data_IF_802428719938
#
_entry.id   IF_802428719938
#
_cell.length_a   1.000
_cell.length_b   1.000
_cell.length_c   1.000
_cell.angle_alpha   90.00
_cell.angle_beta   90.00
_cell.angle_gamma   90.00
#
_symmetry.space_group_name_H-M   'P 1'
#
loop_
_entity.id
_entity.type
_entity.pdbx_description
1 polymer ?
#
# COMPACT_ATOMS: atom_id res chain seq x y z
N UNK A 1 29.69 33.11 -6.09
CA UNK A 1 27.89 33.34 -6.57
C UNK A 1 26.88 32.67 -5.24
N UNK A 2 26.66 33.15 -4.72
CA UNK A 2 25.45 33.16 -3.48
C UNK A 2 24.44 32.89 -4.17
N UNK A 3 23.84 32.18 -3.84
CA UNK A 3 22.42 31.31 -4.42
C UNK A 3 21.54 32.45 -3.67
N UNK A 4 20.52 33.40 -3.76
CA UNK A 4 19.67 34.01 -2.60
C UNK A 4 18.71 33.03 -2.13
N UNK A 5 18.91 33.59 -0.59
CA UNK A 5 17.49 32.79 0.00
C UNK A 5 16.19 33.26 0.41
N UNK A 6 15.36 32.52 -0.35
CA UNK A 6 14.42 32.10 -0.30
C UNK A 6 13.52 33.54 0.63
N UNK A 7 13.32 34.59 0.97
CA UNK A 7 12.48 35.46 1.54
C UNK A 7 11.40 36.08 1.05
N UNK A 8 11.69 36.24 -0.35
CA UNK A 8 10.66 37.12 -1.19
C UNK A 8 9.63 36.42 -1.97
N UNK A 9 8.89 35.36 -2.11
CA UNK A 9 8.06 35.07 -2.59
C UNK A 9 6.60 33.85 -1.64
N UNK A 10 5.88 35.00 -0.97
CA UNK A 10 5.13 34.02 0.12
C UNK A 10 4.23 34.97 -0.94
N UNK A 11 4.11 34.33 -2.52
CA UNK A 11 3.20 34.49 -3.29
C UNK A 11 1.76 34.10 -2.34
N UNK A 12 0.54 34.59 -2.79
CA UNK A 12 -0.58 34.40 -1.90
C UNK A 12 -0.84 32.93 -2.52
N UNK A 13 -1.00 31.79 -1.45
CA UNK A 13 -1.74 30.53 -1.68
C UNK A 13 -2.98 30.21 -2.24
N UNK A 14 -3.49 30.07 -3.21
CA UNK A 14 -4.22 30.01 -3.83
C UNK A 14 -5.18 28.89 -4.39
N UNK A 15 -5.21 28.44 -3.46
CA UNK A 15 -5.12 26.32 -3.13
C UNK A 15 -5.45 25.61 -2.04
N UNK A 16 -7.09 25.98 -1.81
CA UNK A 16 -7.85 25.63 -0.63
C UNK A 16 -7.47 26.32 1.03
N UNK A 17 -8.38 26.71 1.63
CA UNK A 17 -8.59 26.74 2.80
C UNK A 17 -8.79 26.03 3.85
N UNK A 18 -8.57 25.17 4.80
CA UNK A 18 -9.52 24.83 5.50
C UNK A 18 -10.68 25.09 6.24
N UNK A 19 -12.02 24.44 6.12
CA UNK A 19 -13.09 25.64 6.66
C UNK A 19 -13.58 26.16 7.82
N UNK A 20 -12.09 25.40 8.81
CA UNK A 20 -12.68 25.97 10.58
C UNK A 20 -10.84 26.11 10.24
N UNK A 21 -10.73 26.92 11.19
CA UNK A 21 -8.94 27.16 12.28
C UNK A 21 -9.63 26.19 12.80
N UNK A 22 -8.80 24.88 13.18
CA UNK A 22 -8.58 24.04 14.28
C UNK A 22 -8.03 23.68 14.95
N UNK A 23 -7.54 24.32 16.48
CA UNK A 23 -7.13 23.49 17.45
C UNK A 23 -8.14 22.35 17.18
N UNK A 24 -6.86 21.43 16.74
CA UNK A 24 -7.68 19.92 16.94
C UNK A 24 -8.22 19.39 18.12
N UNK A 25 -9.61 19.36 18.26
CA UNK A 25 -10.26 18.53 19.76
C UNK A 25 -9.47 17.07 19.67
N UNK A 26 -8.96 16.62 20.49
CA UNK A 26 -8.33 15.14 20.72
C UNK A 26 -9.51 14.44 21.00
N UNK A 27 -9.79 13.08 19.22
CA UNK A 27 -10.92 12.57 19.55
C UNK A 27 -11.59 11.54 20.27
N UNK A 28 -11.85 11.78 21.72
CA UNK A 28 -12.91 11.21 22.56
C UNK A 28 -13.22 10.17 22.45
N UNK A 29 -13.44 9.13 21.30
CA UNK A 29 -13.80 8.08 20.96
C UNK A 29 -13.52 7.58 19.01
N UNK A 30 -13.47 6.43 19.48
CA UNK A 30 -13.60 5.73 17.94
C UNK A 30 -14.67 6.47 16.75
N UNK A 31 -14.15 7.29 15.86
CA UNK A 31 -15.40 8.05 15.20
C UNK A 31 -16.04 6.62 14.63
N UNK A 32 -17.59 6.51 14.84
CA UNK A 32 -18.72 5.59 14.26
C UNK A 32 -19.92 6.47 14.83
N UNK A 33 -20.35 6.77 14.49
CA UNK A 33 -21.85 7.27 14.98
C UNK A 33 -22.32 8.60 13.58
N UNK A 34 -23.11 8.32 13.14
CA UNK A 34 -24.40 9.46 12.86
C UNK A 34 -24.77 9.51 11.23
N UNK A 35 -25.97 9.72 11.60
CA UNK A 35 -26.99 10.09 10.62
C UNK A 35 -27.66 9.37 9.25
N UNK A 36 -29.11 9.10 8.87
CA UNK A 36 -29.57 8.80 7.78
C UNK A 36 -29.90 10.24 6.92
N UNK A 37 -29.53 10.14 5.85
CA UNK A 37 -30.10 11.24 4.62
C UNK A 37 -29.70 9.91 3.14
N UNK A 38 -30.63 10.13 2.34
CA UNK A 38 -31.36 9.32 1.41
C UNK A 38 -30.67 9.84 -0.23
N UNK A 39 -29.79 9.18 -0.53
CA UNK A 39 -30.37 8.96 -2.14
C UNK A 39 -29.00 8.26 -3.24
N UNK A 40 -29.47 7.30 -3.77
CA UNK A 40 -29.07 7.13 -5.37
C UNK A 40 -27.77 6.94 -6.02
N UNK A 41 -27.06 5.76 -6.20
CA UNK A 41 -26.19 6.22 -7.22
C UNK A 41 -26.43 4.50 -7.94
N UNK A 42 -26.53 4.26 -9.00
CA UNK A 42 -26.72 2.86 -9.74
C UNK A 42 -25.04 2.40 -10.10
N UNK A 43 -24.24 1.26 -9.52
CA UNK A 43 -23.30 0.34 -9.77
C UNK A 43 -23.50 -0.13 -11.26
N UNK A 44 -22.06 0.95 -12.06
CA UNK A 44 -22.03 -0.19 -13.09
C UNK A 44 -21.92 -1.35 -13.20
N UNK A 45 -21.93 -2.36 -14.30
CA UNK A 45 -21.39 -3.30 -14.61
C UNK A 45 -20.37 -3.32 -15.50
N UNK A 46 -19.19 -3.48 -15.04
CA UNK A 46 -18.32 -3.41 -16.55
C UNK A 46 -17.73 -4.09 -16.92
N UNK A 47 -18.23 -4.78 -17.86
CA UNK A 47 -18.06 -5.98 -19.24
C UNK A 47 -16.93 -5.78 -19.60
N UNK A 48 -16.30 -6.40 -18.84
CA UNK A 48 -14.58 -7.13 -19.78
C UNK A 48 -14.60 -7.59 -20.64
N UNK A 49 -14.69 -7.42 -21.93
CA UNK A 49 -14.11 -7.33 -23.29
C UNK A 49 -12.90 -8.43 -23.21
N UNK A 50 -13.29 -9.67 -23.77
CA UNK A 50 -12.28 -10.96 -24.01
C UNK A 50 -11.22 -10.52 -24.90
N UNK A 51 -10.16 -9.45 -24.50
CA UNK A 51 -8.78 -9.06 -25.12
C UNK A 51 -7.58 -9.78 -24.53
N UNK A 52 -7.51 -10.72 -24.05
CA UNK A 52 -6.13 -11.17 -23.61
C UNK A 52 -6.36 -12.47 -24.42
N UNK A 53 -5.71 -12.92 -25.80
CA UNK A 53 -5.31 -14.45 -26.18
C UNK A 53 -4.55 -14.89 -24.92
N UNK A 54 -5.10 -16.28 -25.41
CA UNK A 54 -4.14 -16.99 -23.88
C UNK A 54 -3.01 -16.92 -24.05
N UNK A 55 -2.45 -16.43 -22.95
CA UNK A 55 -0.72 -16.26 -22.51
C UNK A 55 -0.91 -17.99 -21.69
N UNK A 56 0.52 -18.37 -21.94
CA UNK A 56 1.12 -19.37 -21.44
C UNK A 56 1.13 -19.12 -19.41
N UNK A 57 0.08 -19.86 -19.53
CA UNK A 57 0.82 -19.70 -17.30
C UNK A 57 1.52 -19.97 -17.00
N UNK A 58 1.83 -19.04 -16.82
CA UNK A 58 3.41 -18.69 -15.51
C UNK A 58 2.86 -19.99 -14.31
N UNK A 59 3.64 -21.18 -13.98
CA UNK A 59 3.69 -21.82 -13.11
C UNK A 59 3.89 -22.05 -11.64
N UNK A 60 4.74 -20.71 -11.60
CA UNK A 60 5.28 -20.52 -10.25
C UNK A 60 4.27 -19.85 -9.15
N UNK A 61 4.37 -20.32 -7.60
CA UNK A 61 3.48 -19.98 -6.93
C UNK A 61 3.61 -18.91 -6.21
N UNK A 62 2.14 -17.84 -6.54
CA UNK A 62 2.33 -16.39 -6.17
C UNK A 62 2.05 -16.50 -4.60
N UNK A 63 2.93 -16.04 -4.07
CA UNK A 63 3.37 -15.31 -2.42
C UNK A 63 1.83 -14.11 -2.16
N UNK A 64 0.77 -14.95 -1.59
CA UNK A 64 -0.03 -13.87 -0.84
C UNK A 64 0.69 -13.20 0.81
N UNK A 65 0.46 -11.96 0.47
CA UNK A 65 1.11 -10.74 2.12
C UNK A 65 0.33 -9.81 2.51
N UNK A 66 -0.03 -10.81 3.98
CA UNK A 66 -1.11 -9.95 4.38
C UNK A 66 -0.66 -9.25 5.50
N UNK A 67 -1.34 -8.14 5.94
CA UNK A 67 -0.88 -7.07 6.80
C UNK A 67 -1.57 -7.71 8.39
N UNK A 68 -0.37 -7.26 9.34
CA UNK A 68 -0.70 -7.95 10.70
C UNK A 68 -0.27 -6.27 11.62
N UNK A 69 -1.43 -6.08 12.45
CA UNK A 69 -1.44 -4.97 13.02
C UNK A 69 -0.92 -5.47 14.45
N UNK A 70 -1.72 -6.41 14.90
CA UNK A 70 -0.83 -7.05 16.10
C UNK A 70 -1.53 -8.37 15.98
N UNK A 71 -0.80 -8.83 16.85
CA UNK A 71 -1.06 -10.58 17.06
C UNK A 71 -2.31 -11.08 16.56
N UNK A 72 -3.48 -10.91 16.66
CA UNK A 72 -4.77 -11.01 16.38
C UNK A 72 -4.88 -11.23 14.94
N UNK A 73 -4.75 -10.51 14.51
CA UNK A 73 -4.29 -10.13 12.88
C UNK A 73 -3.13 -11.21 12.20
N UNK A 74 -2.43 -11.29 12.72
CA UNK A 74 -1.06 -12.38 12.25
C UNK A 74 -1.87 -13.59 12.14
N UNK A 75 -2.48 -14.34 13.09
CA UNK A 75 -2.73 -15.78 13.59
C UNK A 75 -4.31 -15.34 12.71
N UNK A 76 -4.85 -14.88 12.36
CA UNK A 76 -5.81 -14.51 10.95
C UNK A 76 -5.47 -15.10 9.80
N UNK A 77 -4.42 -13.76 9.49
CA UNK A 77 -3.89 -13.92 8.39
C UNK A 77 -3.12 -15.32 7.94
N UNK A 78 -2.43 -15.46 8.72
CA UNK A 78 -2.25 -17.05 8.60
C UNK A 78 -3.36 -18.47 8.62
N UNK A 79 -4.29 -18.29 9.27
CA UNK A 79 -5.14 -18.76 9.17
C UNK A 79 -6.03 -19.37 8.12
N UNK A 80 -6.28 -17.85 7.36
CA UNK A 80 -7.01 -18.02 5.96
C UNK A 80 -6.09 -17.83 4.69
N UNK A 81 -4.65 -18.42 5.22
CA UNK A 81 -3.61 -18.94 3.87
C UNK A 81 -2.70 -17.64 3.50
N UNK A 82 -2.42 -16.67 4.21
CA UNK A 82 -1.23 -16.04 3.72
C UNK A 82 -0.19 -16.92 3.74
N UNK A 83 0.30 -16.43 3.11
CA UNK A 83 1.89 -17.09 2.69
C UNK A 83 2.59 -16.77 3.69
N UNK A 84 2.79 -15.12 3.74
CA UNK A 84 3.91 -14.40 4.67
C UNK A 84 2.63 -13.10 5.46
N UNK A 85 3.02 -12.40 6.04
CA UNK A 85 2.65 -11.48 7.03
C UNK A 85 3.77 -9.96 7.22
N UNK A 86 2.99 -9.00 6.94
CA UNK A 86 4.54 -7.84 7.37
C UNK A 86 3.55 -7.15 8.59
N UNK A 87 4.67 -6.66 9.98
CA UNK A 87 4.27 -6.07 10.95
C UNK A 87 5.05 -4.75 11.00
N UNK A 88 4.27 -3.91 12.06
CA UNK A 88 5.80 -3.56 12.76
C UNK A 88 5.91 -2.86 14.31
N UNK A 89 7.11 -2.83 14.48
CA UNK A 89 7.07 -2.32 15.87
C UNK A 89 6.58 -1.30 16.07
N UNK A 90 6.46 -1.52 17.80
CA UNK A 90 5.98 0.00 18.55
C UNK A 90 7.19 1.28 17.57
N UNK A 91 8.47 1.46 17.42
CA UNK A 91 8.87 2.11 17.07
C UNK A 91 9.27 1.84 15.44
N UNK A 92 9.58 3.11 14.47
CA UNK A 92 10.09 2.66 13.25
C UNK A 92 9.24 2.76 12.28
N UNK A 93 7.84 2.72 12.46
CA UNK A 93 6.79 2.17 11.94
C UNK A 93 5.76 3.12 11.17
N UNK A 94 5.93 3.37 10.04
CA UNK A 94 4.75 4.27 9.28
C UNK A 94 3.08 4.05 9.46
N UNK A 95 3.29 3.16 10.72
CA UNK A 95 1.83 2.85 11.16
C UNK A 95 2.17 2.96 12.71
N UNK A 96 2.65 4.49 13.17
CA UNK A 96 2.26 4.03 14.97
C UNK A 96 1.18 4.06 15.49
N UNK A 97 0.29 4.40 14.98
CA UNK A 97 -1.33 4.40 15.76
C UNK A 97 -1.87 2.93 15.18
N UNK A 98 -1.38 2.10 14.77
CA UNK A 98 -1.75 0.80 14.89
C UNK A 98 -0.88 -0.19 16.59
N UNK A 99 -1.93 -1.11 16.50
CA UNK A 99 -1.19 -1.59 17.69
C UNK A 99 0.14 -2.12 17.90
N UNK A 100 0.84 -2.38 16.48
CA UNK A 100 2.16 -3.04 16.72
C UNK A 100 2.36 -3.60 17.29
N UNK A 101 3.85 -4.29 17.34
CA UNK A 101 4.28 -5.32 18.40
C UNK A 101 5.68 -4.98 19.25
N UNK A 102 5.61 -5.54 20.58
CA UNK A 102 6.83 -5.67 21.12
C UNK A 102 7.65 -6.80 20.37
N UNK A 103 8.56 -7.40 21.34
CA UNK A 103 9.81 -8.32 20.58
C UNK A 103 9.21 -9.47 21.09
N UNK A 104 8.61 -9.61 22.04
CA UNK A 104 8.26 -10.98 22.87
C UNK A 104 7.13 -11.13 22.27
N UNK A 105 6.25 -10.57 21.60
CA UNK A 105 5.28 -10.63 20.40
C UNK A 105 5.49 -11.11 19.22
N UNK A 106 6.49 -10.30 18.90
CA UNK A 106 7.18 -10.71 17.78
C UNK A 106 7.34 -12.41 17.65
N UNK A 107 7.90 -12.63 18.59
CA UNK A 107 9.43 -14.01 19.22
C UNK A 107 8.12 -14.90 18.89
N UNK A 108 6.89 -14.76 19.31
CA UNK A 108 5.80 -15.84 19.68
C UNK A 108 5.30 -15.74 18.11
N UNK A 109 4.74 -14.63 17.76
CA UNK A 109 4.53 -14.70 16.39
C UNK A 109 4.90 -15.78 15.69
N UNK A 110 6.67 -15.08 15.50
CA UNK A 110 7.74 -15.67 13.93
C UNK A 110 7.59 -17.39 14.50
N UNK A 111 7.94 -17.85 15.73
CA UNK A 111 7.96 -18.95 16.35
C UNK A 111 6.63 -19.67 15.68
N UNK A 112 5.43 -19.29 15.91
CA UNK A 112 4.12 -19.80 15.19
C UNK A 112 4.00 -19.91 13.45
N UNK A 113 4.88 -19.27 13.09
CA UNK A 113 4.63 -19.03 11.65
C UNK A 113 5.81 -19.86 11.02
N UNK A 114 7.09 -20.18 12.01
CA UNK A 114 8.10 -21.32 11.66
C UNK A 114 7.60 -22.14 11.85
N UNK A 115 6.62 -22.66 12.28
CA UNK A 115 6.24 -24.17 13.36
C UNK A 115 5.30 -24.68 11.96
N UNK A 116 4.27 -23.44 11.04
CA UNK A 116 3.57 -24.29 10.16
C UNK A 116 4.21 -24.87 9.08
N UNK A 117 3.17 -25.82 8.49
CA UNK A 117 4.30 -26.61 7.51
C UNK A 117 2.25 -25.90 6.59
N UNK A 118 3.29 -25.81 5.03
CA UNK A 118 4.30 -25.04 5.20
C UNK A 118 4.47 -24.02 5.80
N UNK A 119 5.89 -23.77 6.28
CA UNK A 119 6.69 -22.39 6.97
C UNK A 119 5.92 -21.26 6.58
N UNK A 120 5.38 -20.26 7.14
CA UNK A 120 5.40 -19.26 6.59
C UNK A 120 6.27 -18.06 7.11
N UNK A 121 6.03 -17.00 6.36
CA UNK A 121 7.28 -15.97 6.45
C UNK A 121 6.49 -14.54 7.11
N UNK A 122 7.32 -14.10 8.15
CA UNK A 122 7.33 -12.78 8.81
C UNK A 122 8.53 -12.02 8.27
N UNK A 123 7.33 -10.52 8.06
CA UNK A 123 9.00 -9.54 7.34
C UNK A 123 8.04 -8.18 8.79
N UNK A 124 9.77 -7.36 8.71
CA UNK A 124 9.18 -6.48 9.84
C UNK A 124 9.52 -5.37 8.72
N UNK A 125 8.60 -4.01 9.36
CA UNK A 125 8.88 -2.83 8.08
C UNK A 125 9.50 -1.87 9.43
N UNK A 126 10.40 -1.82 8.57
CA UNK A 126 11.29 -0.28 9.30
C UNK A 126 11.41 0.99 8.21
N UNK A 127 10.46 1.31 8.29
CA UNK A 127 9.85 2.25 6.74
C UNK A 127 9.48 3.89 6.82
N UNK A 128 10.66 4.16 7.96
CA UNK A 128 10.65 5.97 8.50
C UNK A 128 11.98 6.25 8.24
N UNK A 129 11.83 7.71 7.81
CA UNK A 129 13.45 8.00 8.02
C UNK A 129 13.56 8.29 9.77
N UNK A 130 15.17 8.02 9.47
CA UNK A 130 15.23 8.05 10.68
C UNK A 130 16.62 9.22 11.01
N UNK A 131 16.74 9.81 12.26
CA UNK A 131 16.99 11.17 13.22
C UNK A 131 18.52 10.29 13.75
N UNK A 132 19.74 11.16 13.80
CA UNK A 132 20.63 10.99 14.60
C UNK A 132 20.56 9.87 16.25
N UNK A 133 19.84 11.11 16.66
CA UNK A 133 19.19 10.76 18.18
C UNK A 133 18.71 8.84 18.22
N UNK A 134 18.03 8.80 16.87
CA UNK A 134 17.47 7.30 16.98
C UNK A 134 17.84 6.58 17.06
N UNK A 135 19.46 6.57 16.21
CA UNK A 135 20.14 5.59 15.65
C UNK A 135 20.57 4.37 16.84
N UNK A 136 20.99 4.35 18.82
CA UNK A 136 21.64 3.66 19.21
C UNK A 136 20.52 2.60 19.37
N UNK A 137 19.04 3.06 19.64
CA UNK A 137 17.94 2.90 19.97
C UNK A 137 17.74 1.34 18.05
N UNK A 138 17.92 2.10 17.21
CA UNK A 138 17.70 1.22 15.96
C UNK A 138 18.54 -0.03 15.71
N UNK A 139 20.00 -0.02 16.27
CA UNK A 139 21.02 -0.30 16.02
C UNK A 139 20.89 -1.53 17.22
N UNK A 140 20.31 -1.64 18.32
CA UNK A 140 19.66 -2.29 19.11
C UNK A 140 18.45 -3.57 18.82
N UNK A 141 17.58 -2.81 18.32
CA UNK A 141 16.13 -3.03 17.41
C UNK A 141 16.76 -4.19 15.91
N UNK A 142 17.81 -3.60 15.37
CA UNK A 142 17.85 -4.37 14.28
C UNK A 142 19.20 -5.32 14.59
N UNK A 143 19.89 -5.79 15.79
CA UNK A 143 20.67 -6.83 16.46
C UNK A 143 19.27 -7.79 17.12
N UNK A 144 18.58 -7.37 17.64
CA UNK A 144 17.40 -8.18 17.87
C UNK A 144 16.66 -8.89 17.04
N UNK A 145 15.83 -8.02 16.08
CA UNK A 145 15.65 -9.04 15.07
C UNK A 145 16.77 -9.74 14.08
N UNK A 146 17.85 -9.43 13.67
CA UNK A 146 18.61 -10.66 12.96
C UNK A 146 18.78 -11.82 14.41
N UNK A 147 18.84 -10.91 15.74
CA UNK A 147 19.20 -12.79 16.31
C UNK A 147 17.49 -13.52 16.35
N UNK A 148 16.88 -13.04 16.37
CA UNK A 148 15.39 -13.85 16.12
C UNK A 148 15.00 -14.25 14.84
N UNK A 149 16.10 -14.12 13.74
CA UNK A 149 15.59 -14.79 12.85
C UNK A 149 14.67 -14.10 11.22
N UNK A 150 13.93 -13.10 11.76
CA UNK A 150 13.05 -12.76 10.79
C UNK A 150 13.11 -12.71 9.52
N UNK A 151 12.25 -12.94 9.11
CA UNK A 151 12.56 -13.20 7.75
C UNK A 151 13.11 -12.30 6.15
N UNK A 152 12.42 -11.07 6.36
CA UNK A 152 12.92 -9.41 6.27
C UNK A 152 12.68 -8.36 6.60
N UNK A 153 13.42 -7.64 6.50
CA UNK A 153 13.07 -5.64 6.55
C UNK A 153 12.51 -5.70 5.20
N UNK A 154 11.49 -4.41 5.56
CA UNK A 154 10.87 -3.67 4.83
C UNK A 154 11.74 -1.96 5.18
N UNK A 155 12.12 -1.38 4.18
CA UNK A 155 12.84 -0.40 4.06
C UNK A 155 12.82 0.56 3.31
N UNK A 156 12.87 2.21 4.17
CA UNK A 156 13.10 3.39 3.21
C UNK A 156 14.49 4.00 2.90
N UNK A 157 15.03 3.74 5.02
CA UNK A 157 16.07 4.36 4.57
C UNK A 157 17.04 4.12 4.39
N UNK A 158 18.03 5.24 3.56
CA UNK A 158 19.19 4.13 2.76
C UNK A 158 20.62 4.31 3.83
N UNK A 159 20.66 5.26 5.15
CA UNK A 159 21.20 4.94 6.07
C UNK A 159 20.95 3.72 6.81
N UNK A 160 20.06 3.33 7.13
CA UNK A 160 19.31 2.03 7.92
C UNK A 160 20.00 0.86 7.19
N UNK A 161 19.70 1.33 5.72
CA UNK A 161 19.96 0.15 4.65
C UNK A 161 21.49 -0.20 4.56
N UNK A 162 22.56 1.07 4.84
CA UNK A 162 23.84 0.80 5.02
C UNK A 162 24.53 0.18 5.92
N UNK A 163 23.40 0.58 7.39
CA UNK A 163 23.72 -0.29 8.56
C UNK A 163 23.42 -1.78 8.54
N UNK A 164 22.17 -1.99 7.96
CA UNK A 164 21.96 -3.26 7.83
C UNK A 164 22.59 -3.93 7.04
N UNK A 165 23.24 -3.66 5.72
CA UNK A 165 23.95 -4.50 5.11
C UNK A 165 25.64 -4.52 5.81
N UNK A 166 26.18 -3.62 6.17
CA UNK A 166 27.54 -3.58 7.27
C UNK A 166 27.70 -4.52 8.42
N UNK A 167 26.20 -4.34 9.02
CA UNK A 167 26.43 -5.37 10.17
C UNK A 167 25.50 -6.62 10.43
N UNK A 168 24.46 -6.49 9.41
CA UNK A 168 23.47 -7.82 9.28
C UNK A 168 23.50 -8.35 8.19
N UNK A 169 24.85 -8.98 7.23
CA UNK A 169 24.83 -8.91 6.06
C UNK A 169 23.93 -10.08 5.49
N UNK A 170 23.36 -11.14 6.39
CA UNK A 170 22.27 -12.00 6.35
C UNK A 170 21.07 -11.27 6.47
N UNK A 171 20.89 -10.50 7.03
CA UNK A 171 19.25 -9.82 6.86
C UNK A 171 18.84 -9.72 5.21
N UNK A 172 17.56 -10.34 5.50
CA UNK A 172 17.36 -9.93 3.94
C UNK A 172 16.14 -8.30 3.87
N UNK A 173 16.19 -7.53 2.54
CA UNK A 173 16.20 -6.51 2.38
C UNK A 173 14.96 -6.40 1.39
N UNK A 174 14.17 -5.85 1.76
CA UNK A 174 12.72 -5.17 1.11
C UNK A 174 13.00 -4.10 0.59
N UNK A 175 12.43 -3.05 -0.35
CA UNK A 175 12.48 -2.03 -0.44
C UNK A 175 11.19 -1.55 -0.51
N UNK A 176 10.84 -0.50 0.49
CA UNK A 176 9.55 0.26 0.71
C UNK A 176 8.87 0.50 -0.46
N UNK A 177 7.64 0.59 -0.43
CA UNK A 177 6.74 1.37 -1.63
C UNK A 177 7.13 2.91 -1.01
N UNK A 178 7.80 3.47 0.05
CA UNK A 178 7.93 4.82 0.00
C UNK A 178 9.90 5.47 -0.40
N UNK A 179 10.08 4.17 -0.97
CA UNK A 179 11.22 4.37 -2.61
C UNK A 179 10.86 4.98 -3.21
N UNK A 180 9.48 4.40 -3.70
CA UNK A 180 8.70 5.35 -4.97
C UNK A 180 8.99 4.64 -6.66
N UNK A 181 9.41 3.05 -6.43
CA UNK A 181 9.91 2.56 -7.52
C UNK A 181 8.45 2.53 -8.60
N UNK A 182 8.60 3.40 -9.54
CA UNK A 182 7.73 3.47 -10.45
C UNK A 182 8.19 3.03 -12.39
N UNK A 183 9.91 2.64 -12.15
CA UNK A 183 10.13 2.50 -13.34
C UNK A 183 11.08 1.46 -13.08
N UNK A 184 12.11 0.88 -14.22
CA UNK A 184 12.80 -0.16 -14.52
C UNK A 184 14.06 0.45 -13.98
N UNK A 185 14.71 1.67 -14.45
CA UNK A 185 15.80 1.89 -13.47
C UNK A 185 15.67 1.87 -11.93
N UNK A 186 14.90 2.41 -10.92
CA UNK A 186 14.70 2.26 -10.02
C UNK A 186 14.93 0.69 -9.52
N UNK A 187 14.18 0.25 -10.00
CA UNK A 187 13.97 -1.62 -9.34
C UNK A 187 15.70 -2.12 -10.20
N UNK A 188 16.23 -1.75 -10.64
CA UNK A 188 18.07 -2.16 -11.39
C UNK A 188 18.54 -1.36 -10.24
N UNK A 189 18.56 -0.62 -9.79
CA UNK A 189 19.38 0.46 -8.96
C UNK A 189 19.20 -0.67 -7.55
N UNK A 190 18.16 -0.70 -7.13
CA UNK A 190 18.12 -1.50 -5.61
C UNK A 190 18.39 -2.80 -5.53
N UNK A 191 18.49 -3.93 -6.65
CA UNK A 191 18.85 -4.92 -7.33
C UNK A 191 20.35 -4.69 -6.89
N UNK A 192 21.01 -3.68 -7.32
CA UNK A 192 22.32 -3.83 -7.43
C UNK A 192 23.29 -3.47 -6.23
N UNK A 193 22.11 -2.88 -4.99
CA UNK A 193 21.98 -2.50 -3.70
C UNK A 193 21.81 -3.63 -3.18
N UNK A 194 21.05 -5.13 -3.93
CA UNK A 194 21.57 -6.38 -3.00
C UNK A 194 19.90 -6.74 -2.59
N UNK A 195 18.76 -5.60 -3.00
CA UNK A 195 17.38 -5.76 -2.12
C UNK A 195 17.02 -7.32 -2.60
N UNK A 196 16.00 -8.23 -2.12
CA UNK A 196 15.84 -9.06 -2.88
C UNK A 196 14.25 -9.07 -3.08
N UNK A 197 13.82 -8.10 -2.85
CA UNK A 197 12.68 -7.46 -3.37
C UNK A 197 11.70 -6.11 -3.38
N UNK A 198 11.31 -5.64 -4.35
CA UNK A 198 10.55 -4.08 -4.26
C UNK A 198 9.11 -4.16 -4.54
N UNK A 199 8.76 -3.44 -3.48
CA UNK A 199 7.27 -2.66 -3.50
C UNK A 199 7.29 -1.79 -4.47
N UNK A 200 6.43 -2.27 -5.50
CA UNK A 200 6.07 -0.92 -6.38
C UNK A 200 5.11 -0.17 -6.04
N UNK A 201 5.56 1.22 -6.85
CA UNK A 201 4.71 2.02 -6.39
C UNK A 201 2.76 1.69 -6.54
N UNK A 202 1.90 2.16 -6.64
CA UNK A 202 0.37 1.79 -6.49
C UNK A 202 -0.02 2.19 -8.02
N UNK A 203 0.61 3.71 -8.41
CA UNK A 203 0.55 4.79 -9.24
C UNK A 203 0.50 4.43 -10.76
N UNK A 204 0.60 2.37 -10.77
CA UNK A 204 1.69 1.84 -12.25
C UNK A 204 0.33 1.51 -12.77
N UNK A 205 0.50 1.18 -14.51
CA UNK A 205 -0.39 0.47 -15.33
C UNK A 205 0.05 -0.83 -15.61
N UNK A 206 -0.61 -1.98 -15.77
CA UNK A 206 -0.29 -3.69 -15.78
C UNK A 206 0.54 -3.01 -16.61
N UNK A 207 0.94 -2.97 -17.96
CA UNK A 207 2.09 -2.64 -18.71
C UNK A 207 3.14 -2.44 -18.04
N UNK A 208 3.11 -1.46 -17.02
CA UNK A 208 4.81 -0.85 -16.55
C UNK A 208 4.91 -1.83 -15.55
N UNK A 209 3.90 -2.23 -14.94
CA UNK A 209 4.13 -3.48 -14.10
C UNK A 209 5.15 -4.41 -14.78
N UNK A 210 4.81 -5.15 -15.70
CA UNK A 210 5.59 -6.24 -16.31
C UNK A 210 6.46 -5.86 -17.28
N UNK A 211 6.74 -4.29 -17.54
CA UNK A 211 7.63 -3.92 -17.97
C UNK A 211 8.79 -3.78 -16.62
N UNK A 212 8.86 -3.63 -15.88
CA UNK A 212 9.55 -3.59 -14.73
C UNK A 212 10.01 -5.09 -13.92
N UNK A 213 8.71 -5.65 -14.07
CA UNK A 213 9.20 -7.17 -13.36
C UNK A 213 9.97 -8.11 -14.57
N UNK A 214 9.51 -8.04 -15.38
CA UNK A 214 10.11 -8.88 -17.00
C UNK A 214 11.79 -8.59 -16.65
N UNK A 215 11.50 -7.30 -16.48
CA UNK A 215 13.75 -6.97 -16.18
C UNK A 215 14.08 -7.16 -15.25
N UNK A 216 13.05 -6.97 -14.20
CA UNK A 216 13.69 -7.64 -12.60
C UNK A 216 14.15 -9.31 -12.27
N UNK A 217 13.51 -9.70 -12.96
CA UNK A 217 13.42 -11.31 -13.08
C UNK A 217 14.94 -11.67 -13.88
N UNK A 218 15.64 -11.01 -14.55
CA UNK A 218 16.79 -11.36 -15.49
C UNK A 218 17.74 -11.51 -14.55
N UNK A 219 18.23 -12.89 -15.13
CA UNK A 219 19.32 -13.14 -13.47
C UNK A 219 20.51 -12.88 -14.52
N UNK A 220 21.63 -12.08 -13.38
CA UNK A 220 22.47 -11.75 -13.16
C UNK A 220 24.03 -12.26 -13.96
N UNK A 221 24.31 -11.91 -15.45
CA UNK A 221 24.82 -12.63 -16.67
C UNK A 221 24.43 -12.73 -17.56
N UNK A 222 22.88 -12.38 -18.18
CA UNK A 222 22.23 -12.42 -19.50
C UNK A 222 22.40 -10.91 -20.14
N UNK A 223 22.83 -10.07 -19.20
CA UNK A 223 22.68 -9.06 -19.88
C UNK A 223 23.71 -8.33 -20.95
N UNK A 224 23.90 -8.16 -21.91
CA UNK A 224 24.73 -7.41 -22.59
C UNK A 224 24.55 -5.61 -23.01
N UNK A 225 23.78 -5.58 -22.23
CA UNK A 225 22.78 -4.08 -22.83
C UNK A 225 23.57 -2.71 -21.93
N UNK A 226 23.95 -1.75 -22.01
CA UNK A 226 23.78 -0.48 -22.37
C UNK A 226 23.62 0.31 -20.89
N UNK A 227 23.97 -0.60 -19.83
CA UNK A 227 23.78 0.12 -18.44
C UNK A 227 25.14 0.44 -18.27
N UNK A 228 26.34 -0.08 -18.53
CA UNK A 228 27.50 -0.03 -18.02
C UNK A 228 28.56 1.14 -17.99
N UNK A 229 27.65 1.93 -17.54
CA UNK A 229 28.27 3.33 -17.34
C UNK A 229 27.78 3.76 -16.13
N UNK A 230 26.87 3.16 -15.25
CA UNK A 230 26.71 3.27 -13.93
C UNK A 230 27.62 2.03 -12.99
N UNK A 231 29.35 2.67 -12.91
CA UNK A 231 30.58 1.48 -12.86
C UNK A 231 30.70 0.86 -11.32
N UNK A 232 31.23 0.08 -11.04
CA UNK A 232 32.06 -0.96 -10.12
C UNK A 232 31.07 -1.47 -9.07
N UNK A 233 29.45 -1.09 -9.05
CA UNK A 233 28.92 -1.59 -7.38
C UNK A 233 28.77 -2.98 -7.72
N UNK A 234 29.16 -3.73 -8.54
CA UNK A 234 29.14 -5.54 -9.01
C UNK A 234 28.88 -6.16 -7.70
N UNK A 235 29.97 -5.84 -6.39
CA UNK A 235 29.80 -6.93 -5.55
C UNK A 235 28.86 -7.55 -4.99
N UNK A 236 27.52 -6.81 -4.72
CA UNK A 236 26.66 -6.73 -3.54
C UNK A 236 25.41 -7.35 -4.66
N UNK A 237 25.45 -7.44 -6.18
CA UNK A 237 23.76 -7.78 -6.82
C UNK A 237 23.54 -9.38 -6.67
N UNK A 238 22.12 -9.41 -6.64
CA UNK A 238 21.49 -10.58 -6.15
C UNK A 238 21.97 -11.34 -7.26
N UNK A 239 22.19 -12.71 -7.22
CA UNK A 239 22.48 -13.28 -8.33
C UNK A 239 20.46 -14.10 -8.98
N UNK A 240 19.97 -14.11 -8.15
CA UNK A 240 18.95 -14.48 -8.68
C UNK A 240 17.58 -13.19 -9.09
N UNK A 241 18.28 -12.22 -9.96
CA UNK A 241 17.10 -11.33 -10.13
C UNK A 241 16.57 -10.26 -8.26
N UNK A 242 15.56 -9.48 -8.62
CA UNK A 242 14.80 -8.53 -7.68
C UNK A 242 13.46 -9.18 -7.77
N UNK A 243 12.82 -9.57 -6.85
CA UNK A 243 11.30 -9.62 -6.27
C UNK A 243 10.50 -8.59 -6.96
N UNK A 244 9.37 -8.52 -7.33
CA UNK A 244 8.51 -7.59 -7.51
C UNK A 244 7.07 -7.96 -6.20
N UNK A 245 6.73 -6.53 -5.70
CA UNK A 245 6.03 -6.51 -4.69
C UNK A 245 4.83 -5.33 -5.31
N UNK A 246 3.33 -5.88 -5.20
CA UNK A 246 2.04 -5.07 -5.54
C UNK A 246 1.09 -5.28 -4.58
N UNK A 247 0.54 -3.81 -4.71
CA UNK A 247 -0.80 -3.94 -3.35
C UNK A 247 -1.65 -4.43 -4.38
N UNK A 248 -2.98 -5.62 -4.14
CA UNK A 248 -3.92 -5.70 -4.83
C UNK A 248 -5.00 -5.21 -4.21
N UNK A 249 -5.16 -4.76 -3.02
CA UNK A 249 -6.14 -4.26 -1.99
C UNK A 249 -6.13 -3.45 -1.00
N UNK A 250 -6.50 -2.74 -1.03
CA UNK A 250 -6.83 -1.89 0.17
C UNK A 250 -6.38 -0.16 0.62
N UNK A 251 -6.65 0.39 1.37
CA UNK A 251 -6.61 2.31 1.36
C UNK A 251 -5.57 2.80 0.13
N UNK A 252 -6.13 3.72 -0.73
CA UNK A 252 -4.98 4.29 -1.46
C UNK A 252 -4.69 5.70 -0.44
N UNK A 253 -3.19 5.84 -0.73
CA UNK A 253 -3.12 7.71 -0.76
C UNK A 253 -3.51 8.42 -1.85
N UNK A 254 -3.64 9.65 -1.70
CA UNK A 254 -4.19 10.38 -2.27
C UNK A 254 -3.14 10.99 -3.47
N UNK A 255 -1.53 11.41 -2.42
CA UNK A 255 -0.65 11.47 -3.24
C UNK A 255 0.30 9.92 -3.32
N UNK A 256 1.51 10.19 -4.02
CA UNK A 256 2.01 9.02 -3.85
C UNK A 256 2.60 8.40 -3.18
N UNK A 257 2.67 7.01 -2.90
CA UNK A 257 2.30 6.38 -2.59
C UNK A 257 3.33 6.10 -0.55
N UNK A 258 2.84 6.82 0.38
CA UNK A 258 3.82 6.82 0.95
C UNK A 258 4.93 8.20 1.12
N UNK A 259 4.79 9.05 0.20
CA UNK A 259 5.28 10.70 0.11
C UNK A 259 5.06 11.59 0.45
N UNK A 260 3.46 11.67 1.05
CA UNK A 260 2.68 12.63 1.17
C UNK A 260 3.40 13.37 2.30
N UNK A 261 3.46 14.97 2.09
CA UNK A 261 3.74 15.60 3.29
C UNK A 261 2.43 16.46 3.25
N UNK A 262 1.17 16.53 3.40
CA UNK A 262 0.35 16.69 3.63
C UNK A 262 -0.21 16.98 5.15
N UNK A 263 -0.17 16.23 5.57
CA UNK A 263 -0.56 16.23 7.07
C UNK A 263 0.31 16.74 8.06
N UNK A 264 1.76 16.49 7.41
CA UNK A 264 2.78 17.16 8.58
C UNK A 264 2.84 18.80 8.16
N UNK A 265 2.44 19.51 7.08
CA UNK A 265 2.14 20.22 6.33
C UNK A 265 1.41 21.33 6.96
N UNK A 266 0.18 20.60 6.89
CA UNK A 266 -1.17 21.11 7.57
C UNK A 266 -1.38 20.78 9.20
N UNK A 267 -1.26 19.75 9.75
CA UNK A 267 -1.65 19.28 11.06
C UNK A 267 -0.10 19.31 12.01
N UNK A 268 1.21 19.42 11.52
CA UNK A 268 2.19 18.77 12.22
C UNK A 268 2.55 17.54 12.48
N UNK A 269 1.47 16.63 11.53
CA UNK A 269 1.59 15.12 12.01
C UNK A 269 2.19 14.58 10.85
N UNK A 270 3.09 14.06 10.99
CA UNK A 270 3.60 13.46 10.23
C UNK A 270 3.69 11.89 9.46
N UNK A 271 2.83 11.56 8.27
CA UNK A 271 2.93 10.18 7.65
C UNK A 271 3.80 9.45 7.70
N UNK A 272 4.93 10.08 7.50
CA UNK A 272 6.53 9.35 7.45
C UNK A 272 6.72 8.97 9.10
N UNK A 273 5.89 9.39 10.20
CA UNK A 273 6.15 9.19 11.49
C UNK A 273 5.14 7.92 12.17
N UNK A 274 4.35 7.75 10.98
CA UNK A 274 3.16 6.69 11.18
C UNK A 274 1.95 7.72 11.98
N UNK A 275 1.94 8.73 12.09
CA UNK A 275 0.84 9.87 12.55
C UNK A 275 -0.13 10.48 11.71
N UNK A 276 0.15 10.04 10.07
CA UNK A 276 -0.73 10.38 8.86
C UNK A 276 -2.13 10.63 10.22
N UNK A 277 -2.87 12.39 9.90
CA UNK A 277 -4.22 12.80 10.01
C UNK A 277 -5.14 12.84 9.29
N UNK A 278 -4.80 11.43 8.16
CA UNK A 278 -5.90 11.14 6.85
C UNK A 278 -6.65 12.72 6.29
N UNK A 279 -5.87 13.61 6.57
CA UNK A 279 -6.32 14.78 5.71
C UNK A 279 -7.07 15.38 4.59
N UNK A 280 -6.36 14.59 3.47
CA UNK A 280 -7.02 13.96 2.03
C UNK A 280 -8.69 13.28 2.24
N UNK A 281 -9.26 12.87 3.60
CA UNK A 281 -10.22 12.42 3.93
C UNK A 281 -11.10 13.71 4.35
N UNK A 282 -10.65 14.81 5.25
CA UNK A 282 -11.25 15.91 5.25
C UNK A 282 -12.40 16.55 4.27
N UNK A 283 -13.46 17.18 4.50
CA UNK A 283 -14.18 18.32 3.63
C UNK A 283 -13.33 19.36 3.49
N UNK A 284 -13.65 19.69 1.81
CA UNK A 284 -12.79 20.84 1.36
C UNK A 284 -13.66 22.14 0.71
N UNK A 285 -13.85 23.50 0.99
CA UNK A 285 -14.21 24.25 0.18
C UNK A 285 -13.66 24.86 -0.46
N UNK A 286 -14.18 24.56 -2.43
CA UNK A 286 -13.23 24.86 -3.34
C UNK A 286 -13.63 26.26 -3.72
N UNK A 287 -12.76 27.01 -3.43
CA UNK A 287 -12.65 28.99 -4.26
C UNK A 287 -12.45 28.61 -5.35
N UNK A 288 -13.25 29.22 -6.31
CA UNK A 288 -13.26 29.13 -7.85
C UNK A 288 -14.34 28.10 -8.22
N UNK A 289 -14.41 27.26 -7.41
CA UNK A 289 -15.45 26.28 -8.09
C UNK A 289 -16.50 26.75 -9.05
N UNK A 290 -16.80 25.92 -10.47
CA UNK A 290 -17.75 26.06 -11.31
C UNK A 290 -18.96 25.80 -10.52
N UNK A 291 -19.89 26.97 -11.52
CA UNK A 291 -21.55 27.06 -11.17
C UNK A 291 -22.32 25.28 -10.66
N UNK A 292 -21.76 24.56 -12.03
CA UNK A 292 -22.31 23.07 -11.58
C UNK A 292 -21.04 22.22 -12.20
N UNK A 293 -20.80 20.69 -11.60
CA UNK A 293 -19.92 20.11 -12.18
C UNK A 293 -20.83 19.58 -13.33
N UNK A 294 -20.05 19.38 -14.36
CA UNK A 294 -19.90 18.29 -15.85
C UNK A 294 -18.99 17.24 -15.29
N UNK A 295 -19.46 16.39 -14.20
CA UNK A 295 -18.47 15.23 -14.61
C UNK A 295 -19.51 13.89 -14.92
N UNK A 296 -20.61 14.21 -15.27
CA UNK A 296 -21.39 13.13 -15.24
C UNK A 296 -21.85 11.98 -14.30
N UNK A 297 -22.04 12.65 -13.33
CA UNK A 297 -22.70 11.90 -11.56
C UNK A 297 -23.96 12.11 -11.52
N UNK A 298 -24.82 10.88 -10.97
CA UNK A 298 -25.94 11.01 -11.05
C UNK A 298 -26.72 12.04 -9.88
N UNK A 299 -25.79 12.09 -9.02
CA UNK A 299 -25.81 13.24 -8.09
C UNK A 299 -25.62 14.80 -8.58
N UNK A 300 -26.26 15.62 -7.50
CA UNK A 300 -26.09 16.87 -8.26
C UNK A 300 -26.03 17.66 -6.91
N UNK A 301 -24.18 17.60 -7.34
CA UNK A 301 -23.00 18.27 -6.06
C UNK A 301 -23.26 20.17 -6.15
N UNK A 302 -23.06 20.43 -4.81
CA UNK A 302 -22.24 21.74 -4.73
C UNK A 302 -20.62 21.45 -4.95
N UNK A 303 -20.66 22.16 -6.32
CA UNK A 303 -19.17 21.94 -6.60
C UNK A 303 -17.97 23.09 -5.56
N UNK A 304 -18.73 23.81 -4.91
CA UNK A 304 -18.17 24.63 -3.91
C UNK A 304 -17.68 23.80 -2.90
N UNK A 305 -18.35 22.14 -2.40
CA UNK A 305 -17.88 21.77 -1.77
C UNK A 305 -17.64 20.14 -1.42
N UNK A 306 -16.76 19.32 -1.08
CA UNK A 306 -16.51 18.13 -1.16
C UNK A 306 -15.45 17.11 -1.22
N UNK A 307 -15.17 16.16 -1.15
CA UNK A 307 -13.97 15.18 -0.67
C UNK A 307 -12.92 14.94 -2.11
N UNK A 308 -12.60 16.36 -2.10
CA UNK A 308 -11.59 15.91 -3.81
C UNK A 308 -10.65 15.17 -3.72
N UNK A 309 -9.84 14.78 -2.55
CA UNK A 309 -8.71 14.15 -2.17
C UNK A 309 -9.04 12.58 -1.44
N UNK A 310 -10.38 12.40 -1.84
CA UNK A 310 -10.50 10.90 -0.61
C UNK A 310 -10.93 9.68 -1.94
N UNK A 311 -9.96 9.33 -2.02
CA UNK A 311 -9.44 8.13 -2.11
C UNK A 311 -10.38 7.08 -2.39
N UNK A 312 -10.85 6.08 -3.24
CA UNK A 312 -11.10 5.14 -3.47
C UNK A 312 -10.38 4.13 -2.65
N UNK A 313 -11.17 2.63 -2.53
CA UNK A 313 -9.70 1.78 -1.50
C UNK A 313 -9.45 0.81 -3.08
N UNK A 314 -8.31 0.53 -3.22
CA UNK A 314 -7.55 -0.75 -4.49
C UNK A 314 -8.43 -1.80 -4.23
N UNK A 315 -8.45 -2.52 -5.34
CA UNK A 315 -9.23 -3.45 -5.35
C UNK A 315 -8.78 -4.45 -6.97
N UNK A 316 -8.58 -5.29 -6.88
CA UNK A 316 -8.02 -5.99 -8.26
C UNK A 316 -7.78 -7.71 -8.41
N UNK A 317 -9.32 -7.83 -7.75
CA UNK A 317 -9.48 -9.38 -8.23
C UNK A 317 -9.24 -9.35 -9.47
N UNK A 318 -9.73 -8.58 -10.74
CA UNK A 318 -9.64 -8.99 -12.08
C UNK A 318 -8.52 -9.31 -12.64
N UNK A 319 -7.62 -8.40 -12.40
CA UNK A 319 -6.16 -8.09 -12.59
C UNK A 319 -5.13 -9.45 -12.01
N UNK A 320 -5.57 -9.89 -11.27
CA UNK A 320 -4.29 -11.27 -10.95
C UNK A 320 -4.29 -12.35 -11.36
N UNK A 321 -4.51 -12.42 -12.75
CA UNK A 321 -3.76 -13.44 -13.86
C UNK A 321 -2.91 -12.61 -14.41
N UNK A 322 -3.28 -11.21 -15.01
CA UNK A 322 -2.20 -10.49 -15.75
C UNK A 322 -0.80 -10.44 -15.24
N UNK A 323 -1.42 -9.51 -14.08
CA UNK A 323 -0.01 -9.34 -12.68
C UNK A 323 0.63 -10.72 -12.79
N UNK A 324 -0.25 -12.02 -12.56
CA UNK A 324 1.08 -13.43 -12.17
C UNK A 324 1.68 -13.38 -13.49
N UNK A 325 0.59 -13.48 -14.61
CA UNK A 325 1.91 -13.36 -16.21
C UNK A 325 2.46 -12.61 -16.20
N UNK A 326 2.38 -11.57 -15.97
CA UNK A 326 3.67 -10.20 -15.40
C UNK A 326 4.95 -10.84 -14.65
N UNK A 327 4.60 -11.99 -14.41
CA UNK A 327 5.90 -12.48 -12.70
C UNK A 327 5.75 -12.05 -11.86
N UNK A 328 4.88 -10.97 -11.30
CA UNK A 328 4.81 -10.88 -9.88
C UNK A 328 5.11 -11.76 -8.94
N UNK A 329 5.94 -11.53 -8.10
CA UNK A 329 6.69 -12.48 -7.38
C UNK A 329 4.97 -12.74 -6.00
N UNK A 330 4.92 -11.19 -5.27
CA UNK A 330 4.05 -11.08 -4.50
C UNK A 330 2.80 -10.22 -4.51
N UNK A 331 1.58 -10.86 -3.66
CA UNK A 331 0.37 -9.84 -4.14
C UNK A 331 0.29 -9.49 -2.35
N UNK A 332 0.07 -8.08 -2.16
CA UNK A 332 -0.08 -7.70 -0.88
C UNK A 332 -1.27 -7.06 -0.83
N UNK A 333 -1.63 -7.11 0.69
CA UNK A 333 -2.96 -6.78 1.22
C UNK A 333 -2.81 -5.29 1.52
N UNK A 334 -2.99 -4.17 1.53
CA UNK A 334 -2.78 -2.77 2.27
C UNK A 334 -4.09 -2.97 3.72
N UNK A 335 -3.51 -2.84 4.62
CA UNK A 335 -4.65 -3.14 5.61
C UNK A 335 -4.33 -3.30 7.56
N UNK A 336 -2.84 -2.33 7.87
CA UNK A 336 -2.12 -2.77 9.00
C UNK A 336 -2.80 -2.04 10.10
N UNK A 337 -3.73 -1.41 9.78
CA UNK A 337 -4.83 -0.63 11.42
C UNK A 337 -6.05 -1.12 11.30
N UNK A 338 -6.17 -2.14 10.29
CA UNK A 338 -7.63 -3.07 10.29
C UNK A 338 -8.05 -4.30 11.20
N UNK A 339 -9.17 -4.40 11.57
CA UNK A 339 -9.29 -5.18 12.58
C UNK A 339 -9.21 -6.71 11.91
N UNK A 340 -8.75 -7.65 13.08
CA UNK A 340 -8.48 -9.01 12.40
C UNK A 340 -9.45 -9.81 11.59
N UNK A 341 -10.89 -9.06 11.64
CA UNK A 341 -11.78 -9.70 10.88
C UNK A 341 -11.46 -9.13 9.45
N UNK A 342 -10.72 -7.99 9.24
CA UNK A 342 -10.63 -7.48 7.85
C UNK A 342 -9.99 -8.49 7.01
N UNK A 343 -8.52 -8.54 7.97
CA UNK A 343 -7.19 -9.40 7.43
C UNK A 343 -8.00 -10.52 7.36
N UNK A 344 -8.66 -11.40 8.03
CA UNK A 344 -9.43 -12.66 7.98
C UNK A 344 -10.06 -12.78 6.57
N UNK A 345 -10.96 -12.35 5.93
CA UNK A 345 -11.87 -11.66 5.00
C UNK A 345 -11.09 -12.15 3.67
N UNK A 346 -10.37 -10.26 4.04
CA UNK A 346 -9.46 -10.14 2.81
C UNK A 346 -8.59 -11.80 2.67
N UNK A 347 -7.47 -11.76 3.06
CA UNK A 347 -7.10 -12.80 2.90
C UNK A 347 -7.64 -13.76 2.39
N UNK A 348 -8.64 -14.75 2.84
CA UNK A 348 -9.01 -15.28 2.70
C UNK A 348 -9.93 -15.48 0.80
N UNK A 349 -10.59 -14.47 0.60
CA UNK A 349 -11.05 -13.91 -0.40
C UNK A 349 -10.00 -14.03 -1.62
N UNK A 350 -9.04 -13.71 -1.60
CA UNK A 350 -7.68 -13.22 -2.16
C UNK A 350 -7.05 -14.49 -2.40
N UNK A 351 -6.89 -15.56 -0.99
CA UNK A 351 -6.08 -16.55 -1.31
C UNK A 351 -7.24 -17.37 -2.25
N UNK A 352 -8.41 -17.65 -2.09
CA UNK A 352 -9.26 -18.19 -2.93
C UNK A 352 -9.11 -18.21 -4.72
N UNK A 353 -9.22 -16.82 -4.71
CA UNK A 353 -9.19 -16.32 -5.74
C UNK A 353 -7.93 -16.91 -6.67
N UNK A 354 -6.62 -16.48 -5.87
CA UNK A 354 -5.01 -17.12 -6.21
C UNK A 354 -4.71 -18.56 -6.74
N UNK A 355 -5.77 -19.35 -5.99
CA UNK A 355 -6.11 -20.74 -6.02
C UNK A 355 -6.81 -21.45 -6.95
N UNK A 356 -7.86 -20.64 -7.62
CA UNK A 356 -8.51 -20.97 -8.43
C UNK A 356 -9.74 -22.07 -7.84
N UNK A 357 -10.15 -21.22 -6.49
CA UNK A 357 -11.34 -22.28 -5.74
C UNK A 357 -12.70 -21.19 -5.23
N UNK A 358 -12.52 -19.77 -6.43
CA UNK A 358 -14.24 -19.67 -5.81
C UNK A 358 -15.13 -19.11 -7.14
N UNK A 359 -16.02 -19.82 -7.19
CA UNK A 359 -16.64 -19.83 -8.11
C UNK A 359 -17.58 -18.39 -8.54
N UNK A 360 -18.25 -17.96 -9.30
CA UNK A 360 -18.55 -16.41 -10.18
C UNK A 360 -19.92 -16.09 -8.92
N UNK A 361 -20.38 -17.47 -8.18
CA UNK A 361 -21.86 -16.60 -7.29
C UNK A 361 -21.04 -16.90 -5.93
N UNK A 362 -20.15 -17.50 -5.19
CA UNK A 362 -19.18 -17.42 -4.15
C UNK A 362 -18.64 -16.21 -4.11
N UNK A 363 -18.18 -15.86 -5.38
CA UNK A 363 -17.19 -14.34 -5.44
C UNK A 363 -18.19 -13.56 -4.55
N UNK A 364 -19.28 -13.28 -5.78
CA UNK A 364 -20.59 -12.29 -5.63
C UNK A 364 -20.87 -12.07 -4.22
N UNK A 365 -20.76 -13.04 -3.36
CA UNK A 365 -21.04 -13.55 -1.86
C UNK A 365 -20.03 -12.71 -1.36
N UNK A 366 -18.94 -12.82 -1.28
CA UNK A 366 -17.73 -12.62 -0.50
C UNK A 366 -17.25 -11.22 -0.73
N UNK A 367 -17.18 -10.84 -1.74
CA UNK A 367 -17.36 -9.23 -2.67
C UNK A 367 -17.94 -8.53 -1.46
N UNK A 368 -19.57 -9.14 -1.44
CA UNK A 368 -20.75 -8.36 -0.96
C UNK A 368 -19.89 -8.00 0.73
N UNK A 369 -19.69 -9.44 1.31
CA UNK A 369 -19.27 -9.78 2.75
C UNK A 369 -18.17 -8.48 2.63
N UNK A 370 -17.43 -8.41 2.10
CA UNK A 370 -16.15 -7.70 2.34
C UNK A 370 -16.28 -6.12 2.17
N UNK A 371 -17.42 -5.86 1.14
CA UNK A 371 -17.87 -4.49 1.68
C UNK A 371 -18.69 -4.15 2.87
N UNK A 372 -18.94 -5.13 3.62
CA UNK A 372 -19.53 -5.08 4.79
C UNK A 372 -18.38 -4.92 5.92
N UNK A 373 -17.43 -5.53 6.02
CA UNK A 373 -16.52 -5.54 6.75
C UNK A 373 -15.78 -4.26 7.23
N UNK A 374 -14.89 -3.92 6.12
CA UNK A 374 -14.38 -2.51 5.93
C UNK A 374 -14.35 -2.10 4.06
N UNK A 375 -15.11 -1.79 3.33
CA UNK A 375 -14.70 -1.42 2.63
C UNK A 375 -15.21 0.39 1.97
N UNK A 376 -14.49 1.21 1.54
CA UNK A 376 -14.71 2.01 0.36
C UNK A 376 -14.93 1.66 -0.86
N UNK A 377 -15.74 2.15 -1.64
CA UNK A 377 -16.13 1.71 -3.16
C UNK A 377 -14.46 1.29 -3.46
N UNK A 378 -14.57 0.24 -4.64
CA UNK A 378 -13.57 0.16 -5.21
C UNK A 378 -12.91 0.71 -6.49
N UNK A 379 -11.79 0.90 -6.79
CA UNK A 379 -11.04 1.64 -7.94
C UNK A 379 -9.95 0.33 -8.48
N UNK A 380 -9.42 0.70 -9.54
CA UNK A 380 -8.36 -0.11 -10.01
C UNK A 380 -7.29 0.85 -10.39
N UNK A 381 -7.50 1.98 -9.49
CA UNK A 381 -6.37 3.02 -9.93
C UNK A 381 -6.16 3.48 -11.50
N UNK A 382 -4.99 3.05 -11.35
CA UNK A 382 -4.11 3.33 -13.02
C UNK A 382 -3.73 1.88 -13.73
N UNK A 383 -4.40 0.57 -13.16
CA UNK A 383 -3.97 -0.31 -13.50
C UNK A 383 -4.05 -0.13 -15.23
N UNK A 384 -5.67 0.01 -15.60
CA UNK A 384 -5.52 0.02 -17.03
C UNK A 384 -5.43 1.31 -17.68
N UNK A 385 -5.27 2.44 -16.90
CA UNK A 385 -4.80 3.79 -17.71
C UNK A 385 -4.13 4.94 -16.17
N UNK A 386 -3.55 5.88 -17.29
CA UNK A 386 -3.15 6.45 -16.26
C UNK A 386 -4.13 7.97 -16.41
N UNK A 387 -5.09 7.64 -17.61
CA UNK A 387 -6.49 8.51 -17.47
C UNK A 387 -7.76 8.02 -16.95
N UNK A 388 -7.73 7.14 -15.57
CA UNK A 388 -9.26 6.83 -14.99
C UNK A 388 -9.15 8.40 -13.71
N UNK A 389 -10.00 8.68 -14.04
CA UNK A 389 -10.49 9.98 -13.68
C UNK A 389 -11.61 9.35 -12.07
N UNK A 390 -11.84 8.31 -11.60
CA UNK A 390 -13.24 8.15 -11.20
C UNK A 390 -12.40 6.94 -9.88
N UNK A 391 -10.95 7.30 -9.48
CA UNK A 391 -10.31 7.04 -8.41
C UNK A 391 -10.39 7.19 -7.05
N UNK A 392 -11.22 8.93 -6.76
CA UNK A 392 -11.53 9.39 -5.65
C UNK A 392 -12.82 9.37 -5.33
N UNK A 393 -13.79 9.34 -4.27
CA UNK A 393 -15.30 9.42 -3.56
C UNK A 393 -15.03 10.62 -3.22
N UNK A 394 -15.98 11.75 -4.10
CA UNK A 394 -15.52 13.24 -3.65
C UNK A 394 -17.04 13.23 -3.27
N UNK A 395 -18.04 12.50 -2.76
CA UNK A 395 -19.02 12.41 -2.51
C UNK A 395 -19.48 11.73 -0.31
N UNK A 396 -18.61 11.04 -0.34
CA UNK A 396 -18.53 10.66 0.67
C UNK A 396 -17.33 10.83 1.48
N UNK A 397 -17.09 10.19 2.71
CA UNK A 397 -15.75 9.50 3.29
C UNK A 397 -16.31 8.25 4.19
N UNK A 398 -15.00 7.15 4.29
CA UNK A 398 -15.75 6.19 4.86
C UNK A 398 -16.11 5.27 4.56
N UNK A 399 -16.25 4.23 5.13
CA UNK A 399 -17.38 3.22 5.13
C UNK A 399 -18.68 2.99 4.05
N UNK A 400 -18.98 2.36 3.26
CA UNK A 400 -20.39 2.18 2.68
C UNK A 400 -21.07 1.03 2.87
N UNK A 401 -20.88 -0.43 3.09
CA UNK A 401 -21.05 -1.46 3.34
C UNK A 401 -21.91 -2.36 2.02
N UNK A 402 -22.62 -2.93 1.97
CA UNK A 402 -23.51 -3.45 0.94
C UNK A 402 -24.49 -3.34 0.16
N UNK A 403 -24.84 -2.91 -0.84
CA UNK A 403 -26.50 -1.96 -0.97
C UNK A 403 -27.45 -3.13 -1.36
N UNK A 404 -28.48 -3.01 0.12
CA UNK A 404 -29.43 -4.23 -0.21
C UNK A 404 -30.95 -3.89 -0.83
N UNK A 405 -31.01 -2.52 -1.12
CA UNK A 405 -32.09 -2.27 -1.74
C UNK A 405 -32.07 -0.44 -2.63
N UNK A 406 -33.24 -0.19 -2.62
CA UNK A 406 -33.26 1.47 -3.27
C UNK A 406 -34.62 1.62 -2.72
N UNK A 407 -34.71 3.11 -1.70
CA UNK A 407 -36.04 3.17 -1.45
C UNK A 407 -37.01 4.12 -2.30
N UNK A 408 -38.52 3.68 -3.02
CA UNK A 408 -39.04 4.95 -3.64
C UNK A 408 -39.49 5.13 -2.99
N UNK A 409 -39.74 6.68 -3.48
CA UNK A 409 -40.86 7.85 -2.23
C UNK A 409 -41.25 8.48 -3.63
#
# INVERSE_FOLDING_TARGET
>A
MKLPLVADVVAEWNGLRPSRAVEAPQPDAPQGEYAEGERGVSTPRFAVTDGYGSVPESSDPVELLAPAGGPDAAFAAFHYGADAIYLGLKKFSARAEAENFTLDELSEVLAYAHALTPRRRVFVTLNTLIRDDELPELLETLAALDTMGVDALILQDLGVYYLARKHFPQMELHASTQLAVHNRAGAVVLRQMGFRRVVLARELTTEEVEDITRFASVRAGSISDGVAHLGNAVANASPAGIETEVFIHGALCYSYSGLCLFSSQTLGRSGNRGKCAYSCRDSYTVVGAPETLRDGSPVKRDPRTGFPFSMKDLALPDHLPALRTAGVSCFKIEGRKKSPLYVATTTDYYRQLIDGRLDPAERATKEADLQTVFSRPWTRLFTDSHKDKEVADRDTVGHRGTVIGRIES
#
